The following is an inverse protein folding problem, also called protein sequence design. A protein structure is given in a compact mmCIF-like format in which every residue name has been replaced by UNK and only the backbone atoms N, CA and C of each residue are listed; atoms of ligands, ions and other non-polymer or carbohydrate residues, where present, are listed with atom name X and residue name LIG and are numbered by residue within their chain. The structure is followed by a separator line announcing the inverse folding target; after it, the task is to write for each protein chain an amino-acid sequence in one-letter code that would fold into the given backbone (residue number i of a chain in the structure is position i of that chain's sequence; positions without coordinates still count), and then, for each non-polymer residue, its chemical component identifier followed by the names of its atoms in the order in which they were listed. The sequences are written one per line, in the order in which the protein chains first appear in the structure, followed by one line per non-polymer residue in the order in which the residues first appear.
data_IF_125124794655
#
_entry.id   IF_125124794655
#
_cell.length_a   1.000
_cell.length_b   1.000
_cell.length_c   1.000
_cell.angle_alpha   90.00
_cell.angle_beta   90.00
_cell.angle_gamma   90.00
#
_symmetry.space_group_name_H-M   'P 1'
#
loop_
_entity.id
_entity.type
_entity.pdbx_description
1 polymer ?
#
# COMPACT_ATOMS: atom_id res chain seq x y z
N UNK A 1 -25.28 26.57 -7.27
CA UNK A 1 -24.42 25.86 -6.37
C UNK A 1 -23.38 25.17 -6.87
N UNK A 2 -22.20 25.95 -5.90
CA UNK A 2 -20.92 24.71 -6.52
C UNK A 2 -20.93 23.49 -6.57
N UNK A 3 -19.74 22.74 -7.38
CA UNK A 3 -19.59 21.55 -7.59
C UNK A 3 -19.36 20.97 -6.50
N UNK A 4 -19.67 20.07 -5.47
CA UNK A 4 -19.14 19.43 -4.19
C UNK A 4 -18.95 17.50 -4.66
N UNK A 5 -17.57 17.30 -3.93
CA UNK A 5 -17.06 16.28 -3.85
C UNK A 5 -17.17 15.26 -2.49
N UNK A 6 -17.48 14.24 -2.05
CA UNK A 6 -17.71 13.70 -0.86
C UNK A 6 -16.33 12.17 -0.84
N UNK A 7 -15.04 12.80 -0.56
CA UNK A 7 -14.37 11.14 -0.41
C UNK A 7 -14.43 10.56 0.79
N UNK A 8 -14.63 9.34 1.41
CA UNK A 8 -14.88 8.21 2.61
C UNK A 8 -14.02 7.80 2.61
N UNK A 9 -13.21 8.13 3.77
CA UNK A 9 -11.67 7.57 4.05
C UNK A 9 -10.67 8.38 3.79
N UNK A 10 -9.42 8.43 4.09
CA UNK A 10 -8.45 9.21 4.45
C UNK A 10 -7.21 8.38 5.18
N UNK A 11 -6.93 7.04 4.01
CA UNK A 11 -6.11 6.47 3.68
C UNK A 11 -5.32 7.06 2.58
N UNK A 12 -4.27 6.88 2.61
CA UNK A 12 -3.54 6.59 1.28
C UNK A 12 -3.72 7.28 0.17
N UNK A 13 -4.87 5.99 0.09
CA UNK A 13 -5.41 6.22 -1.40
C UNK A 13 -6.51 7.45 -1.26
N UNK A 14 -7.29 7.53 -0.56
CA UNK A 14 -8.38 8.58 -0.37
C UNK A 14 -7.78 10.00 0.05
N UNK A 15 -6.67 10.31 0.50
CA UNK A 15 -5.90 11.41 0.45
C UNK A 15 -4.89 12.08 -0.87
N UNK A 16 -4.64 10.45 -1.60
CA UNK A 16 -3.79 11.00 -2.71
C UNK A 16 -5.07 11.45 -4.27
N UNK A 17 -6.26 10.74 -3.76
CA UNK A 17 -7.57 11.31 -4.73
C UNK A 17 -8.08 12.62 -4.84
N UNK A 18 -7.99 12.57 -3.15
CA UNK A 18 -9.29 14.24 -3.01
C UNK A 18 -7.56 15.29 -2.96
N UNK A 19 -6.72 15.07 -2.87
CA UNK A 19 -5.15 16.01 -3.72
C UNK A 19 -5.42 16.13 -4.72
N UNK A 20 -5.22 15.18 -5.66
CA UNK A 20 -5.64 14.88 -7.66
C UNK A 20 -6.80 15.47 -7.85
N UNK A 21 -8.02 15.80 -7.35
CA UNK A 21 -8.81 15.73 -7.78
C UNK A 21 -9.53 17.51 -7.52
N UNK A 22 -8.61 18.27 -6.47
CA UNK A 22 -9.18 19.38 -6.07
C UNK A 22 -9.58 20.33 -6.80
N UNK A 23 -8.80 20.36 -7.84
CA UNK A 23 -9.42 21.68 -8.83
C UNK A 23 -10.21 21.18 -9.86
N UNK A 24 -11.03 19.93 -9.80
CA UNK A 24 -12.19 20.06 -10.39
C UNK A 24 -13.43 20.23 -9.79
N UNK A 25 -13.61 20.42 -8.42
CA UNK A 25 -14.60 20.76 -7.70
C UNK A 25 -14.57 22.26 -6.66
N UNK A 26 -15.56 22.38 -6.98
CA UNK A 26 -15.76 23.89 -5.41
C UNK A 26 -15.26 24.02 -4.14
N UNK A 27 -15.64 22.51 -4.17
CA UNK A 27 -15.32 22.02 -2.78
C UNK A 27 -15.19 20.08 -2.58
N UNK A 28 -14.12 19.76 -1.75
CA UNK A 28 -13.56 18.18 -1.61
C UNK A 28 -14.12 18.20 0.04
N UNK A 29 -14.77 17.64 0.46
CA UNK A 29 -15.15 17.02 1.78
C UNK A 29 -14.84 15.31 1.84
N UNK A 30 -13.52 15.07 2.70
CA UNK A 30 -13.03 14.08 3.09
C UNK A 30 -13.22 14.08 4.76
N UNK A 31 -13.87 12.88 4.73
CA UNK A 31 -14.55 12.24 5.52
C UNK A 31 -13.77 10.97 6.41
N UNK A 32 -13.31 10.83 7.31
CA UNK A 32 -12.67 9.74 7.97
C UNK A 32 -13.42 9.31 9.44
N UNK A 33 -13.43 8.12 9.83
CA UNK A 33 -13.59 7.62 11.01
C UNK A 33 -13.33 7.09 12.10
N UNK A 34 -11.61 8.13 11.54
CA UNK A 34 -10.70 7.82 13.00
C UNK A 34 -10.59 9.22 13.09
N UNK A 35 -9.99 10.05 14.56
CA UNK A 35 -9.63 11.08 14.67
C UNK A 35 -8.02 11.82 14.00
N UNK A 36 -7.50 11.07 13.44
CA UNK A 36 -6.84 11.39 12.41
C UNK A 36 -6.76 10.86 10.70
N UNK A 37 -6.47 11.48 10.17
CA UNK A 37 -5.90 10.88 9.13
C UNK A 37 -5.32 9.78 8.85
N UNK A 38 -5.13 9.23 7.77
CA UNK A 38 -3.89 7.77 7.58
C UNK A 38 -3.66 6.81 8.76
N UNK A 39 -4.51 6.83 9.50
CA UNK A 39 -4.40 5.55 10.74
C UNK A 39 -4.93 4.46 10.90
N UNK A 40 -5.23 4.10 9.68
CA UNK A 40 -5.70 2.56 9.35
C UNK A 40 -4.40 1.83 8.61
N UNK A 41 -4.84 0.79 7.55
CA UNK A 41 -3.93 0.34 7.11
C UNK A 41 -2.46 0.94 6.24
N UNK A 42 -3.36 2.39 6.09
CA UNK A 42 -2.16 3.23 5.44
C UNK A 42 -1.01 3.97 6.85
N UNK A 43 -0.85 3.45 7.42
CA UNK A 43 -0.34 3.44 9.19
C UNK A 43 0.77 2.25 9.21
N UNK A 44 -0.20 1.32 8.97
CA UNK A 44 0.41 0.08 9.63
C UNK A 44 1.34 -0.87 8.53
N UNK A 45 1.19 0.13 7.17
CA UNK A 45 1.78 -0.59 5.63
C UNK A 45 3.31 -0.35 6.23
N UNK A 46 4.33 -1.39 5.68
CA UNK A 46 6.23 -1.25 5.85
C UNK A 46 6.50 -0.47 4.56
N UNK A 47 6.14 -0.53 4.42
CA UNK A 47 6.37 0.63 2.66
C UNK A 47 7.47 0.25 1.19
N UNK A 48 7.02 -1.14 1.36
CA UNK A 48 7.92 -1.57 -0.08
C UNK A 48 6.92 -1.05 -1.23
N UNK A 49 7.47 -0.97 -2.16
CA UNK A 49 7.05 -0.33 -3.37
C UNK A 49 7.63 -1.24 -4.48
N UNK A 50 6.78 -2.41 -4.40
CA UNK A 50 7.35 -3.88 -5.04
C UNK A 50 6.53 -4.78 -6.12
N UNK A 51 6.53 -3.92 -7.18
CA UNK A 51 5.22 -4.29 -8.03
C UNK A 51 5.99 -5.92 -9.29
N UNK A 52 6.80 -6.14 -9.10
CA UNK A 52 7.63 -6.97 -9.53
C UNK A 52 7.67 -8.41 -8.80
N UNK A 53 8.25 -8.32 -7.31
CA UNK A 53 8.03 -9.53 -6.83
C UNK A 53 6.91 -9.75 -5.50
N UNK A 54 6.25 -8.82 -5.52
CA UNK A 54 4.66 -9.11 -4.70
C UNK A 54 4.00 -10.03 -5.63
N UNK A 55 3.21 -10.79 -4.72
CA UNK A 55 2.69 -12.04 -5.57
C UNK A 55 1.32 -11.38 -5.76
N UNK A 56 1.18 -10.94 -5.21
CA UNK A 56 -0.77 -9.93 -5.12
C UNK A 56 -0.61 -8.95 -6.55
N UNK A 57 0.71 -8.52 -6.97
CA UNK A 57 0.95 -7.86 -8.30
C UNK A 57 0.43 -8.96 -9.54
N UNK A 58 -0.37 -9.45 -10.29
CA UNK A 58 -0.41 -10.51 -10.68
C UNK A 58 -1.46 -9.93 -12.33
N UNK A 59 -0.82 -10.37 -13.33
CA UNK A 59 -1.78 -9.91 -14.95
C UNK A 59 -1.92 -8.60 -14.86
N UNK A 60 -2.77 -8.03 -15.45
CA UNK A 60 -2.92 -6.53 -15.58
C UNK A 60 -2.87 -5.75 -14.48
N UNK A 61 -3.13 -6.38 -13.09
CA UNK A 61 -2.33 -5.53 -11.64
C UNK A 61 -1.30 -5.04 -11.56
N UNK A 62 -0.06 -6.01 -12.67
CA UNK A 62 1.15 -6.12 -12.05
C UNK A 62 1.56 -4.32 -13.32
N UNK A 63 1.35 -4.57 -14.62
CA UNK A 63 1.03 -3.30 -15.06
C UNK A 63 0.70 -2.16 -14.59
N UNK A 64 -0.14 -2.14 -14.44
CA UNK A 64 -0.83 -1.23 -13.13
C UNK A 64 -0.10 -0.73 -12.41
N UNK A 65 0.91 -1.41 -10.91
CA UNK A 65 1.62 -1.27 -10.29
C UNK A 65 2.98 -1.02 -10.73
N UNK A 66 3.63 -0.99 -12.19
CA UNK A 66 4.99 -1.01 -12.63
C UNK A 66 4.62 0.80 -12.96
N UNK A 67 3.16 0.68 -13.32
CA UNK A 67 2.90 2.66 -14.33
C UNK A 67 3.04 3.16 -13.00
N UNK A 68 2.35 3.02 -11.82
CA UNK A 68 2.29 3.54 -10.92
C UNK A 68 3.91 3.87 -10.47
N UNK A 69 4.71 2.59 -9.90
CA UNK A 69 5.84 2.81 -9.60
C UNK A 69 7.24 4.03 -10.22
N UNK A 70 6.70 3.99 -11.39
CA UNK A 70 7.18 4.86 -12.53
C UNK A 70 6.77 6.58 -12.37
N UNK A 71 5.30 6.80 -11.86
CA UNK A 71 4.80 7.84 -11.36
C UNK A 71 5.33 8.35 -9.70
N UNK A 72 6.55 7.49 -8.87
CA UNK A 72 6.91 7.80 -7.98
C UNK A 72 8.04 8.95 -7.50
N UNK A 73 8.86 9.45 -8.57
CA UNK A 73 9.88 10.48 -8.51
C UNK A 73 8.92 11.64 -8.44
N UNK A 74 8.27 11.89 -10.15
CA UNK A 74 7.22 13.23 -9.58
C UNK A 74 6.43 13.05 -9.00
N UNK A 75 5.81 12.29 -8.23
CA UNK A 75 4.54 12.46 -7.62
C UNK A 75 5.22 12.75 -6.12
N UNK A 76 6.43 12.04 -5.54
CA UNK A 76 7.42 12.58 -3.85
C UNK A 76 7.57 14.09 -4.38
N UNK A 77 7.93 14.46 -5.68
CA UNK A 77 8.39 15.67 -5.82
C UNK A 77 6.90 16.93 -5.64
N UNK A 78 6.41 16.57 -6.38
CA UNK A 78 4.92 17.71 -6.19
C UNK A 78 4.57 17.62 -4.43
N UNK A 79 4.69 16.04 -3.74
CA UNK A 79 4.42 16.76 -2.57
C UNK A 79 5.18 17.05 -1.76
N UNK A 80 6.61 17.09 -1.96
CA UNK A 80 7.60 18.06 -1.14
C UNK A 80 7.15 19.15 -1.98
N UNK A 81 7.31 19.63 -2.73
CA UNK A 81 6.74 20.81 -3.09
C UNK A 81 5.48 21.81 -2.59
N UNK A 82 4.41 20.75 -2.19
CA UNK A 82 3.53 21.23 -1.93
C UNK A 82 3.09 20.82 -0.03
N UNK A 83 3.79 20.35 -0.10
CA UNK A 83 3.57 20.24 1.85
C UNK A 83 5.08 21.03 2.56
N UNK A 84 6.42 20.99 2.07
CA UNK A 84 7.51 20.97 2.64
C UNK A 84 8.23 19.99 3.08
N UNK A 85 7.62 19.01 2.91
CA UNK A 85 7.59 17.51 3.74
C UNK A 85 8.22 16.52 2.73
N UNK A 86 10.16 16.35 2.83
CA UNK A 86 10.26 15.08 1.70
C UNK A 86 10.23 13.75 2.35
N UNK A 87 9.52 13.12 1.47
CA UNK A 87 9.64 11.58 1.50
C UNK A 87 10.61 10.77 1.18
N UNK A 88 11.55 10.27 2.26
CA UNK A 88 12.75 9.80 1.91
C UNK A 88 12.15 8.22 1.30
N UNK A 89 12.97 7.90 -0.12
CA UNK A 89 12.72 6.94 -1.36
C UNK A 89 13.86 6.14 -0.97
N UNK A 90 13.82 4.72 -0.71
CA UNK A 90 14.99 4.02 -0.99
C UNK A 90 14.90 3.62 -2.70
N UNK A 91 15.75 3.57 -3.55
CA UNK A 91 15.64 3.43 -5.11
C UNK A 91 16.85 2.10 -4.90
N UNK A 92 17.18 1.57 -4.45
CA UNK A 92 18.42 0.19 -4.64
C UNK A 92 18.00 -0.65 -5.10
N UNK A 93 16.37 -0.89 -5.45
CA UNK A 93 15.95 -2.44 -5.17
C UNK A 93 15.74 -3.50 -4.11
N UNK A 94 15.78 -4.11 -4.39
CA UNK A 94 15.08 -5.54 -3.63
C UNK A 94 16.04 -6.57 -3.52
N UNK A 95 16.43 -7.10 -2.67
CA UNK A 95 17.45 -8.14 -2.59
C UNK A 95 16.21 -9.67 -2.00
N UNK A 96 15.96 -10.27 -3.04
CA UNK A 96 15.55 -11.59 -3.42
C UNK A 96 16.68 -12.50 -2.35
N UNK A 97 16.95 -13.27 -1.14
CA UNK A 97 17.75 -13.85 -0.81
C UNK A 97 17.40 -15.12 -0.65
N UNK A 98 17.99 -16.24 -0.59
CA UNK A 98 17.98 -17.67 -0.34
C UNK A 98 18.95 -17.72 0.69
N UNK A 99 18.36 -18.79 2.23
CA UNK A 99 19.24 -19.26 2.92
C UNK A 99 19.33 -20.91 2.95
N UNK A 100 18.03 -21.84 1.83
CA UNK A 100 18.26 -23.01 1.60
C UNK A 100 17.91 -23.56 0.17
N UNK A 101 19.03 -24.12 -0.04
CA UNK A 101 18.58 -24.50 -1.53
C UNK A 101 17.10 -24.90 -2.22
N UNK A 102 15.89 -24.83 -1.36
CA UNK A 102 14.77 -24.49 -1.77
C UNK A 102 13.97 -24.00 -2.46
N UNK A 103 14.55 -22.64 -1.26
CA UNK A 103 14.19 -21.47 -1.72
C UNK A 103 14.82 -21.02 -2.69
N UNK A 104 15.89 -21.54 -2.72
CA UNK A 104 16.87 -20.92 -3.89
C UNK A 104 16.86 -21.22 -5.21
N UNK A 105 15.96 -22.47 -5.36
CA UNK A 105 15.57 -23.17 -6.61
C UNK A 105 14.40 -22.65 -7.19
N UNK A 106 13.55 -22.73 -5.81
CA UNK A 106 12.26 -21.76 -6.15
C UNK A 106 12.71 -20.23 -6.86
N UNK A 107 13.23 -19.34 -6.47
CA UNK A 107 14.02 -18.41 -6.36
C UNK A 107 14.51 -18.31 -8.39
N UNK A 108 15.48 -19.07 -8.39
CA UNK A 108 16.05 -19.56 -9.59
C UNK A 108 15.46 -20.09 -10.98
N UNK A 109 14.83 -21.27 -10.64
CA UNK A 109 13.68 -22.03 -11.70
C UNK A 109 12.11 -21.49 -11.97
N UNK A 110 12.13 -21.10 -11.08
CA UNK A 110 10.33 -20.29 -11.28
C UNK A 110 9.87 -18.77 -11.24
N UNK A 111 10.82 -17.95 -10.22
CA UNK A 111 10.73 -16.56 -10.48
C UNK A 111 11.55 -15.93 -11.10
N UNK A 112 12.60 -16.00 -11.58
CA UNK A 112 13.61 -15.64 -12.13
C UNK A 112 13.57 -15.54 -13.31
N UNK A 113 13.39 -16.87 -14.44
CA UNK A 113 12.28 -17.27 -15.49
C UNK A 113 10.83 -16.25 -16.01
N UNK A 114 10.16 -16.06 -14.49
CA UNK A 114 8.77 -15.47 -14.97
C UNK A 114 8.93 -14.05 -14.86
N UNK A 115 10.00 -13.58 -14.50
CA UNK A 115 10.65 -11.92 -13.89
C UNK A 115 11.19 -11.29 -15.95
N UNK A 116 11.66 -12.50 -16.38
CA UNK A 116 12.74 -12.34 -17.29
C UNK A 116 11.39 -12.10 -18.54
N UNK A 117 10.99 -13.18 -18.62
CA UNK A 117 9.91 -12.80 -19.09
C UNK A 117 9.06 -11.83 -19.80
N UNK A 118 8.55 -11.48 -18.70
CA UNK A 118 7.70 -10.43 -18.20
C UNK A 118 8.23 -8.93 -18.02
N UNK A 119 9.86 -9.35 -19.04
CA UNK A 119 10.62 -7.89 -19.30
C UNK A 119 11.18 -7.49 -18.43
N UNK A 120 11.23 -7.81 -16.71
CA UNK A 120 12.22 -7.18 -16.12
C UNK A 120 13.50 -7.47 -15.70
N UNK A 121 14.04 -6.39 -15.31
CA UNK A 121 15.68 -6.46 -15.25
C UNK A 121 15.66 -6.99 -13.57
N UNK A 122 16.75 -7.98 -13.76
CA UNK A 122 16.95 -9.38 -12.71
C UNK A 122 18.32 -9.36 -12.72
N UNK A 123 19.04 -9.10 -11.77
CA UNK A 123 20.78 -9.24 -11.57
C UNK A 123 20.57 -10.48 -10.50
N UNK A 124 21.09 -11.11 -11.09
CA UNK A 124 21.61 -12.57 -10.17
C UNK A 124 22.77 -12.66 -9.65
N UNK A 125 22.67 -12.59 -8.19
CA UNK A 125 23.89 -12.14 -7.67
C UNK A 125 24.53 -13.82 -6.49
N UNK A 126 25.89 -14.46 -6.44
CA UNK A 126 26.09 -15.65 -5.79
C UNK A 126 26.00 -14.87 -4.31
N UNK A 127 27.00 -15.97 -3.46
CA UNK A 127 26.91 -15.94 -2.07
C UNK A 127 28.17 -14.62 -1.69
N UNK A 128 29.70 -14.54 -2.57
CA UNK A 128 30.20 -13.32 -2.58
C UNK A 128 29.92 -12.42 -2.58
N UNK A 129 29.16 -11.92 -3.98
CA UNK A 129 28.66 -10.74 -4.70
C UNK A 129 27.36 -10.34 -3.98
N UNK A 130 26.42 -11.13 -3.06
CA UNK A 130 25.55 -11.04 -2.13
C UNK A 130 26.24 -10.17 -1.04
N UNK A 131 27.33 -10.83 -0.24
CA UNK A 131 28.06 -10.29 0.93
C UNK A 131 28.41 -8.96 0.59
N UNK A 132 29.20 -8.71 -0.41
CA UNK A 132 29.73 -7.42 -0.88
C UNK A 132 28.71 -6.38 -1.40
N UNK A 133 27.00 -7.01 -1.61
CA UNK A 133 25.65 -5.80 -2.04
C UNK A 133 24.98 -5.89 -0.96
N UNK A 134 25.47 -6.49 0.24
CA UNK A 134 24.66 -6.10 1.65
C UNK A 134 25.37 -6.65 2.76
N UNK A 135 25.90 -6.21 3.08
CA UNK A 135 27.02 -6.37 4.34
C UNK A 135 26.85 -7.66 5.68
N UNK A 136 25.56 -7.19 5.89
CA UNK A 136 24.61 -7.35 7.21
C UNK A 136 24.03 -8.37 6.97
N UNK A 137 23.95 -9.14 6.10
CA UNK A 137 23.24 -10.54 5.70
C UNK A 137 24.15 -11.90 6.51
N UNK A 138 23.23 -12.68 6.73
CA UNK A 138 24.24 -14.33 7.24
C UNK A 138 24.85 -14.57 6.15
N UNK A 139 25.94 -14.87 6.80
CA UNK A 139 27.22 -15.35 5.88
C UNK A 139 26.49 -17.04 5.44
N UNK A 140 25.55 -17.46 5.63
CA UNK A 140 24.50 -18.43 5.16
C UNK A 140 23.99 -18.45 3.82
N UNK A 141 23.71 -17.30 3.49
CA UNK A 141 23.23 -16.82 2.21
C UNK A 141 23.67 -17.34 0.93
N UNK A 142 23.38 -18.20 0.62
CA UNK A 142 23.62 -18.98 -0.81
C UNK A 142 23.47 -18.19 -2.05
N UNK A 143 22.58 -17.78 -1.86
CA UNK A 143 22.61 -16.30 -3.08
C UNK A 143 21.62 -15.43 -3.22
N UNK A 144 21.25 -14.50 -4.07
CA UNK A 144 20.56 -13.62 -4.12
C UNK A 144 19.78 -13.22 -5.56
N UNK A 145 18.40 -12.75 -5.84
CA UNK A 145 18.55 -11.92 -6.92
C UNK A 145 18.00 -10.57 -6.60
N UNK A 146 18.62 -9.50 -6.95
CA UNK A 146 18.35 -8.05 -7.09
C UNK A 146 17.47 -7.56 -8.14
N UNK A 147 16.29 -6.95 -7.73
CA UNK A 147 15.78 -6.52 -8.49
C UNK A 147 15.55 -5.09 -8.46
N UNK A 148 15.94 -4.29 -9.70
CA UNK A 148 16.17 -3.13 -9.18
C UNK A 148 15.28 -2.15 -9.72
N UNK A 149 14.48 -2.09 -10.41
CA UNK A 149 12.80 -1.49 -10.56
C UNK A 149 12.43 -1.45 -8.81
N UNK A 150 12.48 -1.67 -8.17
CA UNK A 150 11.74 -2.34 -6.74
C UNK A 150 12.10 -0.90 -5.86
N UNK A 151 11.52 -0.73 -4.74
CA UNK A 151 12.10 0.58 -4.00
C UNK A 151 11.43 0.39 -2.63
N UNK A 152 11.52 1.33 -1.73
CA UNK A 152 10.80 1.51 -0.42
C UNK A 152 10.72 3.02 0.20
N UNK A 153 9.76 2.57 0.58
CA UNK A 153 9.42 4.50 1.34
C UNK A 153 8.98 4.67 3.27
N UNK A 154 8.75 5.47 3.95
CA UNK A 154 8.08 5.56 5.02
C UNK A 154 6.60 5.91 4.66
N UNK A 155 5.84 5.24 5.17
CA UNK A 155 4.33 5.36 4.73
C UNK A 155 3.70 6.52 5.65
N UNK A 156 4.10 6.65 6.86
CA UNK A 156 3.78 7.59 8.24
C UNK A 156 4.35 8.67 7.41
N UNK A 157 5.25 9.11 6.72
CA UNK A 157 5.81 9.98 6.50
C UNK A 157 5.14 10.65 4.95
N UNK A 158 4.85 9.60 4.32
CA UNK A 158 4.05 10.01 3.22
C UNK A 158 2.85 10.19 3.22
N UNK A 159 2.44 9.58 4.41
CA UNK A 159 0.88 10.19 4.85
C UNK A 159 0.77 11.93 5.88
N UNK A 160 1.92 12.10 5.92
CA UNK A 160 2.06 13.22 6.81
C UNK A 160 2.47 14.82 5.49
N UNK A 161 3.17 14.18 4.31
CA UNK A 161 3.20 15.23 3.19
C UNK A 161 1.68 15.08 2.61
N UNK A 162 1.16 14.08 2.21
CA UNK A 162 -0.33 14.33 2.09
C UNK A 162 -1.51 15.04 2.57
N UNK A 163 -1.47 14.80 4.31
CA UNK A 163 -1.89 15.70 5.08
C UNK A 163 -1.95 16.59 4.84
N UNK A 164 -0.11 17.36 4.94
CA UNK A 164 0.17 18.65 4.83
C UNK A 164 -0.18 19.51 3.47
N UNK A 165 -0.62 18.97 2.21
CA UNK A 165 -1.03 19.03 0.98
C UNK A 165 -2.41 19.27 1.15
N UNK A 166 -2.85 18.31 1.64
CA UNK A 166 -4.81 18.80 2.25
C UNK A 166 -5.17 19.59 2.38
N UNK A 167 -3.63 20.10 4.02
CA UNK A 167 -4.59 20.78 4.90
C UNK A 167 -4.33 22.14 4.21
N UNK A 168 -3.19 22.63 3.64
CA UNK A 168 -3.36 23.85 2.76
C UNK A 168 -3.90 24.25 1.25
N UNK A 169 -4.85 23.10 0.52
CA UNK A 169 -5.67 23.77 -0.29
C UNK A 169 -6.88 23.88 0.29
N UNK A 170 -7.57 25.10 0.21
CA UNK A 170 -8.70 25.47 0.65
C UNK A 170 -10.16 25.17 0.26
N UNK A 171 -9.59 24.19 -0.55
CA UNK A 171 -11.05 23.74 -1.37
C UNK A 171 -11.62 22.57 -0.30
N UNK A 172 -10.27 21.70 0.08
CA UNK A 172 -10.58 20.54 0.49
C UNK A 172 -10.67 20.95 2.70
N UNK A 173 -12.34 20.35 2.61
CA UNK A 173 -12.33 20.13 3.84
C UNK A 173 -12.30 18.78 4.60
N UNK A 174 -11.46 18.82 5.76
CA UNK A 174 -11.10 17.22 6.64
C UNK A 174 -12.45 17.22 7.23
N UNK A 175 -12.95 16.37 7.70
CA UNK A 175 -13.41 16.00 8.55
C UNK A 175 -13.47 14.37 9.69
N UNK A 176 -12.50 14.99 10.48
CA UNK A 176 -12.28 13.35 11.41
C UNK A 176 -13.26 12.89 12.14
N UNK A 177 -13.58 11.83 12.81
CA UNK A 177 -14.30 10.81 13.95
C UNK A 177 -16.03 11.24 12.76
N UNK A 178 -16.03 11.09 11.42
CA UNK A 178 -16.86 11.04 10.41
C UNK A 178 -17.21 9.99 10.04
N UNK A 179 -17.20 8.79 11.04
CA UNK A 179 -17.55 7.37 10.92
C UNK A 179 -18.51 7.29 9.66
N UNK A 180 -18.89 7.13 8.42
CA UNK A 180 -19.89 6.92 7.30
C UNK A 180 -20.76 5.80 7.94
N UNK A 181 -21.77 5.60 7.46
CA UNK A 181 -22.83 4.62 8.26
C UNK A 181 -23.72 4.06 6.42
N UNK A 182 -23.34 4.91 5.64
CA UNK A 182 -24.65 4.83 3.96
C UNK A 182 -23.97 5.34 3.20
N UNK A 183 -23.55 5.32 1.61
CA UNK A 183 -23.11 6.13 0.83
C UNK A 183 -24.66 5.72 -0.24
N UNK A 184 -25.51 6.64 -0.28
CA UNK A 184 -26.83 6.53 -1.20
C UNK A 184 -26.93 7.50 -2.33
N UNK A 185 -26.97 6.65 -3.72
CA UNK A 185 -26.92 7.77 -5.19
C UNK A 185 -28.78 8.08 -4.66
N UNK A 186 -28.72 9.64 -5.12
CA UNK A 186 -29.75 10.50 -5.19
C UNK A 186 -30.13 10.87 -6.14
N UNK A 187 -31.46 11.16 -6.36
CA UNK A 187 -31.97 11.99 -8.12
C UNK A 187 -31.31 13.06 -8.45
N UNK A 188 -30.28 13.87 -7.18
CA UNK A 188 -29.21 14.88 -7.72
C UNK A 188 -28.08 14.72 -6.73
N UNK A 189 -26.83 14.52 -7.22
CA UNK A 189 -25.76 14.07 -6.20
C UNK A 189 -26.01 12.46 -5.52
N UNK A 190 -25.22 12.85 -4.73
CA UNK A 190 -25.06 11.81 -3.47
C UNK A 190 -25.29 12.10 -1.74
N UNK A 191 -26.24 11.24 -1.26
CA UNK A 191 -25.95 11.42 0.22
C UNK A 191 -25.19 10.38 1.32
N UNK A 192 -24.47 11.21 1.62
CA UNK A 192 -23.61 9.79 2.98
C UNK A 192 -23.95 10.55 4.21
N UNK A 193 -24.60 9.36 4.69
CA UNK A 193 -24.98 9.33 6.03
C UNK A 193 -24.31 9.00 6.80
N UNK A 194 -23.75 9.90 7.90
CA UNK A 194 -22.83 9.43 9.11
C UNK A 194 -23.54 8.97 10.70
N UNK A 195 -22.72 8.55 11.17
CA UNK A 195 -23.32 7.34 12.16
C UNK A 195 -24.21 8.74 13.22
N UNK A 196 -23.56 9.89 13.39
CA UNK A 196 -24.14 10.53 14.41
C UNK A 196 -25.59 10.82 13.51
N UNK A 197 -25.84 10.65 12.38
CA UNK A 197 -27.72 11.02 11.93
C UNK A 197 -27.19 12.39 10.72
N UNK A 198 -25.92 13.06 10.97
CA UNK A 198 -25.85 13.86 10.10
C UNK A 198 -25.86 13.63 8.62
N UNK A 199 -26.24 14.29 7.50
CA UNK A 199 -26.02 13.60 5.75
C UNK A 199 -25.13 14.75 5.49
N UNK A 200 -23.77 14.31 4.72
CA UNK A 200 -23.19 14.98 3.86
C UNK A 200 -23.82 14.90 2.37
N UNK A 201 -23.57 15.59 1.94
CA UNK A 201 -24.18 15.56 0.38
C UNK A 201 -23.27 16.71 -0.67
N UNK A 202 -23.04 15.70 -1.73
CA UNK A 202 -22.23 16.14 -3.01
C UNK A 202 -22.73 15.73 -4.38
N UNK A 203 -22.24 16.12 -4.66
CA UNK A 203 -22.43 15.44 -6.65
C UNK A 203 -22.07 14.35 -7.41
N UNK A 204 -21.01 14.19 -6.26
CA UNK A 204 -19.95 12.51 -6.71
C UNK A 204 -19.80 12.21 -5.12
N UNK A 205 -19.39 11.27 -5.01
CA UNK A 205 -18.77 9.96 -3.88
C UNK A 205 -17.91 9.43 -4.47
N UNK A 206 -16.34 9.44 -3.77
CA UNK A 206 -15.69 8.19 -3.51
C UNK A 206 -15.47 7.60 -2.54
N UNK A 207 -15.41 6.19 -2.42
CA UNK A 207 -15.39 5.82 -1.52
C UNK A 207 -14.24 4.85 -1.28
N UNK A 208 -13.01 5.10 -0.37
CA UNK A 208 -11.89 4.87 -0.30
C UNK A 208 -11.47 4.23 1.12
N UNK A 209 -12.66 3.86 1.73
CA UNK A 209 -12.73 3.25 3.20
C UNK A 209 -11.98 2.06 3.54
N UNK A 210 -10.72 1.81 2.72
CA UNK A 210 -10.61 0.37 2.94
C UNK A 210 -11.48 -1.08 3.35
N UNK A 211 -11.23 -1.22 3.82
CA UNK A 211 -11.80 -2.88 4.53
C UNK A 211 -13.32 -2.89 4.70
N UNK A 212 -13.82 -1.29 4.74
CA UNK A 212 -14.72 -1.20 5.74
C UNK A 212 -15.62 -0.71 4.26
N UNK A 213 -15.41 -0.58 2.93
CA UNK A 213 -15.83 -0.01 1.80
C UNK A 213 -17.03 -0.82 1.39
N UNK A 214 -16.80 -2.10 1.88
CA UNK A 214 -18.24 -2.97 1.54
C UNK A 214 -19.41 -2.92 2.31
N UNK A 215 -19.09 -1.94 3.79
CA UNK A 215 -20.30 -2.01 4.38
C UNK A 215 -21.02 -0.86 3.92
N UNK A 216 -20.34 0.18 2.84
CA UNK A 216 -20.99 1.57 2.27
C UNK A 216 -21.58 1.12 1.48
N UNK A 217 -20.78 0.38 0.26
CA UNK A 217 -21.48 0.11 -1.04
C UNK A 217 -21.25 -1.40 -0.43
N UNK A 218 -22.59 -2.37 -0.60
CA UNK A 218 -22.07 -3.26 -0.22
C UNK A 218 -21.94 -4.63 -1.58
N UNK A 219 -21.05 -5.39 -1.16
CA UNK A 219 -20.72 -6.30 -2.34
C UNK A 219 -21.49 -7.94 -2.10
N UNK A 220 -20.97 -8.69 -3.10
CA UNK A 220 -21.45 -9.85 -2.90
C UNK A 220 -20.43 -10.61 -2.03
N UNK A 221 -21.26 -11.58 -0.74
CA UNK A 221 -20.75 -12.23 0.21
C UNK A 221 -19.05 -12.30 -0.29
N UNK A 222 -18.44 -12.69 0.69
CA UNK A 222 -16.72 -13.22 -0.44
C UNK A 222 -15.87 -12.20 -0.87
N UNK A 223 -16.66 -10.69 -1.81
CA UNK A 223 -16.58 -9.84 -2.51
C UNK A 223 -15.05 -8.95 -2.33
N UNK A 224 -15.32 -8.42 -0.90
CA UNK A 224 -14.23 -7.92 -0.47
C UNK A 224 -14.44 -8.48 1.17
N UNK A 225 -13.21 -8.67 2.13
CA UNK A 225 -12.74 -8.88 3.15
C UNK A 225 -11.55 -8.47 3.85
N UNK A 226 -11.54 -8.71 5.39
CA UNK A 226 -10.49 -7.67 5.80
C UNK A 226 -9.49 -9.16 5.76
N UNK A 227 -8.33 -8.88 5.72
CA UNK A 227 -6.70 -9.13 6.53
C UNK A 227 -5.89 -9.05 6.76
N UNK A 228 -5.99 -9.33 8.10
CA UNK A 228 -5.32 -8.48 8.68
C UNK A 228 -3.25 -8.80 9.10
N UNK A 229 -2.36 -7.99 8.98
CA UNK A 229 -1.18 -7.86 8.93
C UNK A 229 -0.34 -7.27 10.02
N UNK A 230 0.62 -7.61 10.62
CA UNK A 230 1.28 -7.52 11.70
C UNK A 230 3.11 -7.23 11.39
N UNK A 231 3.26 -6.47 11.83
CA UNK A 231 5.01 -5.71 11.74
C UNK A 231 5.44 -5.48 12.70
N UNK A 232 6.99 -5.53 13.18
CA UNK A 232 7.84 -4.83 14.19
C UNK A 232 8.55 -4.41 13.67
N UNK A 233 9.02 -3.10 14.29
CA UNK A 233 10.06 -2.00 13.89
C UNK A 233 11.22 -2.27 15.62
N UNK A 234 12.63 -2.18 14.46
CA UNK A 234 13.39 -2.19 15.76
C UNK A 234 14.55 -0.64 15.17
N UNK A 235 14.73 -0.32 16.51
CA UNK A 235 16.07 0.58 16.12
C UNK A 235 17.73 -0.48 16.15
N UNK A 236 18.45 0.26 14.94
CA UNK A 236 19.68 -0.60 14.72
C UNK A 236 21.04 0.54 15.80
N UNK A 237 21.76 0.35 16.37
CA UNK A 237 22.43 1.12 17.31
C UNK A 237 23.20 1.91 16.85
N UNK A 238 24.05 2.92 17.02
CA UNK A 238 24.49 4.07 16.12
C UNK A 238 24.39 3.81 15.18
N UNK A 239 23.01 3.61 14.01
CA UNK A 239 23.01 3.85 12.66
C UNK A 239 21.99 5.25 12.65
N UNK A 240 22.71 6.31 11.75
CA UNK A 240 21.97 7.35 11.32
C UNK A 240 21.63 7.64 10.04
N UNK A 241 21.51 6.70 9.10
CA UNK A 241 21.00 6.66 8.19
C UNK A 241 20.44 5.04 7.78
N UNK A 242 20.50 4.87 6.42
CA UNK A 242 19.72 3.36 6.05
C UNK A 242 20.53 2.23 7.10
N UNK A 243 20.46 1.48 7.85
CA UNK A 243 21.09 0.43 8.54
C UNK A 243 21.37 -0.60 7.45
N UNK A 244 20.13 -0.72 6.43
CA UNK A 244 20.65 -1.92 5.06
C UNK A 244 20.53 -1.28 3.92
N UNK A 245 21.40 -1.59 3.06
CA UNK A 245 21.39 -0.96 1.92
C UNK A 245 20.42 -1.08 0.62
N UNK A 246 19.63 -2.11 1.07
CA UNK A 246 18.57 -2.42 0.03
C UNK A 246 17.31 -3.34 1.23
N UNK A 247 15.91 -3.44 0.46
CA UNK A 247 14.84 -3.86 1.20
C UNK A 247 14.94 -4.87 1.11
N UNK A 248 15.03 -6.18 1.70
CA UNK A 248 15.66 -7.47 1.78
C UNK A 248 14.43 -8.44 2.05
N UNK A 249 14.10 -9.05 1.14
CA UNK A 249 12.99 -10.47 0.96
C UNK A 249 13.43 -12.03 0.83
N UNK A 250 12.95 -12.53 2.20
CA UNK A 250 13.22 -14.03 2.19
C UNK A 250 12.34 -15.07 3.04
N UNK A 251 12.61 -16.26 2.28
CA UNK A 251 11.16 -17.32 3.36
C UNK A 251 12.28 -18.07 4.32
N UNK A 252 11.75 -18.25 5.26
CA UNK A 252 12.21 -19.29 6.10
C UNK A 252 11.59 -19.90 7.06
N UNK A 253 11.90 -20.95 7.45
CA UNK A 253 11.09 -21.75 8.37
C UNK A 253 11.23 -21.36 9.42
N UNK A 254 10.19 -20.92 10.60
CA UNK A 254 10.26 -20.97 11.86
C UNK A 254 9.63 -21.80 12.43
N UNK A 255 10.16 -22.65 13.29
CA UNK A 255 9.39 -23.67 14.22
C UNK A 255 9.07 -24.90 12.70
N UNK A 256 7.49 -25.08 12.87
CA UNK A 256 6.84 -25.77 11.92
C UNK A 256 6.26 -25.02 10.61
N UNK A 257 6.46 -23.42 10.55
CA UNK A 257 5.71 -23.13 9.60
C UNK A 257 7.14 -21.65 8.55
N UNK A 258 6.87 -21.34 7.46
CA UNK A 258 7.31 -20.47 6.60
C UNK A 258 6.72 -19.53 7.18
N UNK A 259 7.55 -18.57 7.42
CA UNK A 259 7.78 -17.14 7.18
C UNK A 259 8.73 -16.15 6.39
N UNK A 260 7.40 -15.14 6.00
CA UNK A 260 8.34 -14.15 5.00
C UNK A 260 8.83 -12.97 6.09
N UNK A 261 10.16 -12.89 6.07
CA UNK A 261 10.93 -12.07 6.18
C UNK A 261 11.41 -11.07 5.57
N UNK A 262 10.43 -10.18 5.44
CA UNK A 262 10.43 -8.88 4.91
C UNK A 262 11.35 -7.76 5.56
N UNK A 263 12.19 -7.64 5.42
CA UNK A 263 13.31 -6.47 5.81
C UNK A 263 13.18 -4.54 5.13
N UNK A 264 12.75 -3.65 5.81
CA UNK A 264 12.56 -2.68 5.10
C UNK A 264 13.27 -1.32 5.90
N UNK A 265 14.56 -1.32 5.29
CA UNK A 265 15.11 0.34 6.44
C UNK A 265 14.41 1.33 6.45
N UNK A 266 14.67 2.21 7.15
CA UNK A 266 14.16 3.42 7.20
C UNK A 266 15.42 4.42 7.14
N UNK A 267 15.65 5.81 6.82
CA UNK A 267 16.78 6.22 6.76
C UNK A 267 17.22 7.02 8.05
N UNK A 268 16.50 6.72 9.17
CA UNK A 268 16.24 7.28 10.79
C UNK A 268 16.99 6.24 11.16
N UNK A 269 17.63 5.31 10.78
CA UNK A 269 18.14 4.21 11.32
C UNK A 269 17.61 3.45 12.35
N UNK A 270 16.23 3.08 11.54
CA UNK A 270 15.05 1.72 12.10
C UNK A 270 15.27 0.97 11.06
N UNK A 271 14.56 -0.50 11.14
CA UNK A 271 14.10 -1.20 10.49
C UNK A 271 12.35 -1.66 10.69
N UNK A 272 11.80 -2.10 10.04
CA UNK A 272 10.82 -2.47 9.93
C UNK A 272 10.55 -4.02 9.36
N UNK A 273 10.28 -4.65 9.82
CA UNK A 273 10.04 -6.35 9.48
C UNK A 273 8.67 -6.98 9.52
N UNK A 274 7.90 -7.42 8.58
CA UNK A 274 7.11 -7.94 8.50
C UNK A 274 6.94 -9.14 7.41
N UNK A 275 6.18 -9.65 7.20
CA UNK A 275 4.65 -9.32 7.73
C UNK A 275 3.68 -11.01 7.84
N UNK A 276 2.70 -10.63 8.81
CA UNK A 276 1.76 -12.12 8.68
C UNK A 276 0.48 -11.27 7.86
N UNK A 277 0.11 -12.58 7.40
CA UNK A 277 -1.79 -12.66 6.99
C UNK A 277 -2.70 -13.63 7.29
N UNK A 278 -3.41 -13.30 8.23
CA UNK A 278 -4.29 -13.56 8.89
C UNK A 278 -5.75 -12.49 7.98
N UNK A 279 -6.56 -13.73 7.19
CA UNK A 279 -7.98 -13.47 6.71
C UNK A 279 -9.06 -13.84 7.63
N UNK A 280 -10.11 -12.56 7.17
CA UNK A 280 -11.27 -12.57 8.25
C UNK A 280 -11.06 -12.03 9.47
N UNK A 281 -9.74 -11.71 9.91
CA UNK A 281 -9.99 -11.08 11.30
C UNK A 281 -9.94 -9.22 11.30
N UNK A 282 -10.23 -8.38 12.34
CA UNK A 282 -10.83 -7.28 12.56
C UNK A 282 -10.39 -6.74 13.36
N UNK A 283 -9.41 -7.67 14.01
CA UNK A 283 -8.77 -6.62 15.04
C UNK A 283 -7.13 -6.04 14.70
N UNK A 284 -6.75 -5.21 15.39
CA UNK A 284 -5.43 -4.63 15.38
C UNK A 284 -4.57 -4.66 16.09
N UNK A 285 -4.74 -5.29 17.42
CA UNK A 285 -4.05 -5.72 18.70
C UNK A 285 -2.97 -6.39 18.02
N UNK A 286 -1.26 -6.08 17.91
CA UNK A 286 0.01 -6.82 18.39
C UNK A 286 -0.26 -8.40 18.58
N UNK A 287 0.31 -9.49 18.43
CA UNK A 287 0.51 -10.55 19.07
C UNK A 287 2.07 -10.98 19.21
N UNK A 288 2.34 -11.21 20.74
CA UNK A 288 3.62 -11.12 20.93
C UNK A 288 4.08 -12.54 19.97
N UNK A 289 3.73 -13.41 19.87
CA UNK A 289 4.03 -15.04 19.60
C UNK A 289 4.18 -14.78 17.94
N UNK A 290 3.64 -13.65 16.96
CA UNK A 290 3.47 -13.11 16.03
C UNK A 290 5.18 -12.23 15.83
N UNK A 291 5.01 -11.34 16.57
CA UNK A 291 6.31 -10.63 16.84
C UNK A 291 7.66 -11.39 16.55
N UNK A 292 7.28 -12.20 17.53
CA UNK A 292 9.17 -13.29 18.14
C UNK A 292 8.98 -13.76 16.80
N UNK A 293 8.24 -14.24 15.93
CA UNK A 293 8.24 -15.45 14.45
C UNK A 293 8.98 -14.39 13.75
N UNK A 294 7.99 -12.97 13.46
CA UNK A 294 8.82 -12.12 12.75
C UNK A 294 10.60 -11.64 13.09
N UNK A 295 10.60 -11.39 14.11
CA UNK A 295 12.15 -11.54 15.02
C UNK A 295 12.98 -12.26 14.43
N UNK A 296 12.70 -14.09 15.01
CA UNK A 296 13.34 -15.07 14.70
C UNK A 296 14.00 -15.23 13.28
N UNK A 297 12.53 -14.57 12.10
CA UNK A 297 12.86 -14.93 10.73
C UNK A 297 13.84 -14.24 10.49
N UNK A 298 13.78 -12.60 11.24
CA UNK A 298 14.84 -11.19 10.72
C UNK A 298 16.32 -12.04 10.91
N UNK A 299 16.65 -12.37 12.25
CA UNK A 299 17.68 -13.00 13.05
C UNK A 299 18.69 -13.72 11.45
N UNK A 300 17.56 -15.02 11.38
CA UNK A 300 18.07 -15.58 10.15
C UNK A 300 18.91 -15.26 9.21
N UNK A 301 18.43 -14.04 8.84
CA UNK A 301 18.48 -13.26 7.71
C UNK A 301 19.77 -12.29 7.81
N UNK A 302 19.03 -11.70 8.86
CA UNK A 302 20.57 -10.75 9.14
C UNK A 302 20.73 -10.90 11.04
N UNK A 303 21.74 -11.57 11.11
CA UNK A 303 22.19 -11.88 12.50
C UNK A 303 22.21 -10.17 13.67
N UNK A 304 22.83 -9.58 13.10
CA UNK A 304 23.23 -8.40 13.64
C UNK A 304 22.40 -8.17 14.50
N UNK A 305 20.88 -8.15 13.80
CA UNK A 305 19.61 -8.17 14.66
C UNK A 305 18.90 -8.34 15.41
N UNK A 306 20.09 -9.14 16.02
CA UNK A 306 20.06 -10.01 17.83
C UNK A 306 20.18 -8.92 18.46
N UNK A 307 21.03 -7.91 18.17
CA UNK A 307 21.32 -6.78 19.32
C UNK A 307 20.77 -5.59 19.17
N UNK A 308 19.59 -4.82 18.18
CA UNK A 308 18.78 -4.41 17.78
C UNK A 308 17.72 -4.56 18.85
N UNK A 309 17.42 -3.19 19.09
CA UNK A 309 16.27 -2.78 20.20
C UNK A 309 14.70 -2.86 19.43
N UNK A 310 14.02 -3.68 19.65
CA UNK A 310 12.88 -3.71 19.66
C UNK A 310 11.98 -2.40 19.85
N UNK A 311 11.25 -1.84 19.28
CA UNK A 311 10.54 -0.72 19.60
C UNK A 311 9.15 0.01 19.60
N UNK A 312 8.88 -1.49 19.15
CA UNK A 312 7.09 -0.97 18.76
C UNK A 312 7.28 -2.67 17.63
N UNK A 313 5.30 -2.67 17.73
CA UNK A 313 5.04 -3.72 16.96
C UNK A 313 3.64 -3.21 16.90
N UNK A 314 2.93 -3.80 15.74
CA UNK A 314 1.39 -3.04 15.36
C UNK A 314 0.68 -4.30 14.68
N UNK A 315 -0.35 -3.80 14.24
CA UNK A 315 -0.98 -4.64 13.10
C UNK A 315 -1.85 -3.66 12.25
N UNK A 316 -2.21 -4.16 11.52
CA UNK A 316 -3.55 -3.23 10.28
C UNK A 316 -4.07 -4.33 9.54
N UNK A 317 -5.54 -3.37 9.17
CA UNK A 317 -6.54 -4.44 7.86
C UNK A 317 -6.17 -3.96 6.80
N UNK A 318 -5.48 -5.10 6.16
CA UNK A 318 -5.30 -4.71 4.73
C UNK A 318 -6.98 -5.16 3.74
N UNK A 319 -7.27 -4.20 3.16
CA UNK A 319 -8.53 -4.61 2.02
C UNK A 319 -8.07 -5.62 0.84
N UNK A 320 -8.94 -6.61 1.46
CA UNK A 320 -9.08 -7.81 0.58
C UNK A 320 -9.89 -8.10 -0.47
N UNK A 321 -9.89 -8.75 -1.24
CA UNK A 321 -10.65 -9.06 -2.78
C UNK A 321 -10.50 -10.54 -2.99
N UNK A 322 -11.92 -10.73 -3.86
CA UNK A 322 -12.09 -12.40 -3.90
C UNK A 322 -11.09 -12.62 -4.97
N UNK A 323 -10.62 -11.87 -5.95
CA UNK A 323 -10.35 -11.88 -7.44
C UNK A 323 -8.43 -11.47 -6.85
N UNK A 324 -8.52 -10.59 -5.94
CA UNK A 324 -7.13 -9.86 -5.90
C UNK A 324 -6.70 -8.72 -6.28
N UNK A 325 -8.24 -8.36 -7.29
CA UNK A 325 -7.67 -7.12 -7.92
C UNK A 325 -8.88 -6.09 -7.17
N UNK A 326 -7.71 -4.71 -7.09
CA UNK A 326 -8.89 -3.64 -6.57
C UNK A 326 -10.27 -3.20 -7.30
N UNK A 327 -11.05 -2.78 -6.62
CA UNK A 327 -12.56 -2.10 -6.32
C UNK A 327 -11.97 -0.50 -7.08
N UNK A 328 -11.80 -0.27 -8.61
CA UNK A 328 -11.79 0.99 -9.12
C UNK A 328 -13.02 1.45 -10.05
N UNK A 329 -13.53 2.42 -10.05
CA UNK A 329 -14.47 2.83 -11.39
C UNK A 329 -15.82 2.82 -10.64
N UNK A 330 -17.13 3.34 -10.89
CA UNK A 330 -18.26 3.90 -10.90
C UNK A 330 -18.77 2.35 -10.30
N UNK A 331 -19.68 2.35 -9.54
CA UNK A 331 -20.06 1.19 -8.61
C UNK A 331 -22.20 1.65 -9.01
N UNK A 332 -22.29 2.89 -9.71
CA UNK A 332 -23.86 2.54 -10.02
C UNK A 332 -23.85 3.31 -11.13
N UNK A 333 -25.12 3.43 -11.76
CA UNK A 333 -25.09 3.63 -13.39
C UNK A 333 -25.10 4.55 -14.17
N UNK A 334 -25.47 5.86 -13.19
CA UNK A 334 -25.05 7.14 -13.19
C UNK A 334 -23.85 7.85 -12.93
N UNK A 335 -22.91 6.90 -12.66
CA UNK A 335 -21.44 7.12 -12.16
C UNK A 335 -21.07 8.17 -10.92
N UNK A 336 -22.24 8.38 -10.29
CA UNK A 336 -22.45 9.00 -9.09
C UNK A 336 -21.33 8.58 -7.97
N UNK A 337 -21.31 7.33 -7.44
CA UNK A 337 -20.34 6.58 -6.63
C UNK A 337 -19.14 5.93 -7.52
N UNK A 338 -17.92 6.04 -7.28
CA UNK A 338 -16.67 5.44 -7.44
C UNK A 338 -16.17 4.41 -6.71
N UNK A 339 -15.85 3.86 -6.44
CA UNK A 339 -14.60 3.17 -5.43
C UNK A 339 -13.70 3.51 -5.91
N UNK A 340 -12.86 3.47 -4.86
CA UNK A 340 -11.53 3.18 -5.03
C UNK A 340 -10.56 2.97 -3.70
N UNK A 341 -10.56 1.12 -3.79
CA UNK A 341 -10.50 0.20 -2.55
C UNK A 341 -10.01 -1.00 -2.59
N UNK A 342 -9.97 -1.77 -1.85
CA UNK A 342 -9.49 -3.66 -1.85
C UNK A 342 -7.98 -3.40 -2.17
N UNK A 343 -6.78 -2.19 -2.53
CA UNK A 343 -5.53 -2.32 -2.79
C UNK A 343 -4.49 -3.69 -2.05
N UNK A 344 -5.49 -4.55 -1.30
CA UNK A 344 -4.59 -5.40 -0.62
C UNK A 344 -3.73 -4.93 0.17
N UNK A 345 -2.49 -5.42 0.29
CA UNK A 345 -1.19 -4.95 0.39
C UNK A 345 -0.67 -3.76 -0.29
N UNK A 346 -1.12 -3.71 -1.62
CA UNK A 346 0.17 -2.75 -2.17
C UNK A 346 -0.80 -1.39 -2.57
N UNK A 347 -1.72 -1.03 -1.73
CA UNK A 347 -2.32 0.38 -1.69
C UNK A 347 -1.09 1.40 -1.51
N UNK A 348 0.19 1.46 -0.82
CA UNK A 348 1.14 2.80 -0.95
C UNK A 348 1.45 2.44 -2.57
N UNK A 349 2.09 1.34 -3.08
CA UNK A 349 2.46 1.13 -4.25
C UNK A 349 1.47 1.69 -5.33
N UNK A 350 0.66 1.64 -5.36
CA UNK A 350 -1.11 1.67 -6.37
C UNK A 350 -1.53 2.96 -5.99
N UNK A 351 -0.78 4.23 -4.92
CA UNK A 351 -1.52 5.14 -4.73
C UNK A 351 -1.16 6.58 -5.68
N UNK A 352 -0.53 6.78 -6.19
CA UNK A 352 -0.28 8.10 -7.41
C UNK A 352 -1.13 7.75 -8.52
N UNK A 353 -0.86 5.99 -9.11
CA UNK A 353 -1.63 5.62 -10.66
C UNK A 353 -3.59 5.65 -10.46
N UNK A 354 -3.53 5.13 -8.79
CA UNK A 354 -5.54 5.04 -8.61
C UNK A 354 -6.11 6.50 -8.56
N UNK A 355 -5.11 7.70 -7.98
CA UNK A 355 -5.55 8.82 -7.82
C UNK A 355 -5.30 9.74 -9.05
N UNK A 356 -4.48 9.42 -10.31
CA UNK A 356 -4.93 9.48 -11.61
C UNK A 356 -6.00 8.86 -12.26
N UNK A 357 -6.45 8.18 -12.32
CA UNK A 357 -7.28 6.91 -12.95
C UNK A 357 -8.51 7.60 -12.21
N UNK A 358 -9.13 7.80 -10.70
CA UNK A 358 -9.83 8.19 -10.25
C UNK A 358 -10.38 9.94 -10.70
N UNK A 359 -9.22 10.43 -11.19
CA UNK A 359 -8.85 12.12 -11.69
C UNK A 359 -9.59 11.88 -13.43
N UNK A 360 -9.00 11.18 -13.88
CA UNK A 360 -9.70 10.94 -15.31
C UNK A 360 -11.17 10.47 -15.34
N UNK A 361 -11.67 9.10 -14.40
CA UNK A 361 -13.15 9.00 -14.63
C UNK A 361 -13.34 9.95 -13.64
N UNK A 362 -13.36 10.86 -12.72
CA UNK A 362 -14.43 12.19 -11.96
C UNK A 362 -14.26 13.39 -13.18
N UNK A 363 -13.29 13.59 -14.08
CA UNK A 363 -13.19 14.65 -14.77
C UNK A 363 -14.16 14.60 -16.66
N UNK A 364 -14.28 13.01 -16.47
CA UNK A 364 -14.82 12.43 -17.90
C UNK A 364 -13.33 12.86 -18.78
N UNK A 365 -12.76 13.32 -19.09
CA UNK A 365 -11.61 12.86 -19.95
C UNK A 365 -11.32 11.20 -20.64
N UNK A 366 -10.79 11.45 -21.48
CA UNK A 366 -10.64 10.26 -22.27
C UNK A 366 -9.68 8.81 -21.97
N UNK A 367 -9.86 8.18 -21.27
CA UNK A 367 -8.86 6.83 -20.99
C UNK A 367 -7.88 6.31 -21.85
N UNK A 368 -6.93 6.43 -21.71
CA UNK A 368 -6.23 5.38 -22.04
C UNK A 368 -6.01 4.14 -22.54
N UNK A 369 -5.60 3.34 -23.08
CA UNK A 369 -5.72 1.76 -23.24
C UNK A 369 -5.91 1.34 -22.44
N UNK A 370 -4.67 1.62 -21.43
CA UNK A 370 -4.10 1.12 -20.41
C UNK A 370 -4.92 1.01 -19.28
N UNK A 371 -5.56 2.43 -19.13
CA UNK A 371 -6.67 3.14 -18.24
C UNK A 371 -7.89 2.37 -18.33
N UNK A 372 -8.30 1.95 -19.88
CA UNK A 372 -9.61 1.35 -19.85
C UNK A 372 -9.98 -0.15 -19.58
N UNK A 373 -8.50 -0.77 -19.92
CA UNK A 373 -7.90 -2.68 -19.56
C UNK A 373 -7.83 -2.42 -17.96
N UNK A 374 -7.46 -1.58 -17.08
CA UNK A 374 -7.87 -1.41 -15.69
C UNK A 374 -8.73 -1.40 -15.24
N UNK A 375 -9.61 -0.02 -15.38
CA UNK A 375 -10.75 -0.07 -15.16
C UNK A 375 -11.64 -1.60 -15.23
N UNK A 376 -11.89 -2.43 -16.79
CA UNK A 376 -12.77 -3.20 -17.05
C UNK A 376 -12.14 -4.28 -16.09
N UNK A 377 -11.09 -4.74 -15.60
CA UNK A 377 -10.54 -5.78 -14.80
C UNK A 377 -10.84 -5.38 -13.22
N UNK A 378 -10.54 -4.21 -13.08
CA UNK A 378 -11.13 -3.61 -11.44
C UNK A 378 -12.27 -2.99 -11.15
N UNK A 379 -13.41 -2.97 -12.49
CA UNK A 379 -14.59 -2.22 -12.53
C UNK A 379 -15.73 -3.14 -11.07
N UNK A 380 -15.86 -2.59 -10.07
CA UNK A 380 -16.34 -3.01 -8.65
C UNK A 380 -17.98 -3.56 -9.51
N UNK A 381 -18.74 -3.36 -10.56
CA UNK A 381 -19.77 -3.84 -10.78
C UNK A 381 -19.59 -5.27 -10.97
N UNK A 382 -18.26 -6.38 -10.64
CA UNK A 382 -17.74 -7.30 -11.06
C UNK A 382 -18.34 -8.01 -9.40
N UNK A 383 -18.68 -7.46 -8.38
CA UNK A 383 -18.95 -8.13 -6.90
C UNK A 383 -20.02 -7.32 -7.14
N UNK A 384 -20.89 -6.17 -7.17
CA UNK A 384 -22.02 -5.58 -6.87
C UNK A 384 -23.64 -7.00 -6.95
#
# INVERSE_FOLDING_TARGET
MGSALVVVGAGVIGCAVAAAVADLFDKVVLLDARPETGLAASWAAIGGITPQSDDFCRGPLRQFAEASRRMYPQWLAGLEAGSGIAVPFLDSGLLQVALDHTEERRVQEQLVPQWVNQGFRVEQLDAGSTADAEPLLSPHVLSAVRLPSEGALEPRVLMSALREVIRRDPRIEVVASARVRKVTPASQGVEVLLESGHVVRGDRCVVAAGAWSSELVPTRPGGQFPVRGQAAELAVPGATGYPLRHHVYCKVAVDDATVSSYAVPRHDGRVVVGVTYDQGRWDEEPEDHATERLLTALRMVVPASRDWRLIGSWAGIRPGTADGYPLLGASDADGKVVMATGHFGVGITLAPITAALVRTVLSGAALTDGQADALRVMDPRRFL
#
